data_IF_712087621241
#
_entry.id   IF_712087621241
#
_cell.length_a   1.000
_cell.length_b   1.000
_cell.length_c   1.000
_cell.angle_alpha   90.00
_cell.angle_beta   90.00
_cell.angle_gamma   90.00
#
_symmetry.space_group_name_H-M   'P 1'
#
loop_
_entity.id
_entity.type
_entity.pdbx_description
1 polymer ?
#
# COMPACT_ATOMS: atom_id res chain seq x y z
N UNK A 1 -2.05 -3.45 17.89
CA UNK A 1 -2.54 -1.98 17.63
C UNK A 1 -1.60 -0.91 18.33
N UNK A 2 -0.86 -1.22 19.10
CA UNK A 2 -0.25 -0.12 20.13
C UNK A 2 0.96 -0.04 19.71
N UNK A 3 1.64 -0.90 18.96
CA UNK A 3 2.77 -1.26 18.22
C UNK A 3 2.87 -0.44 16.79
N UNK A 4 1.47 -0.16 16.02
CA UNK A 4 1.14 0.36 15.01
C UNK A 4 0.88 1.62 14.96
N UNK A 5 0.54 2.22 16.00
CA UNK A 5 0.44 3.64 16.33
C UNK A 5 1.72 4.18 16.94
N UNK A 6 2.66 3.38 17.46
CA UNK A 6 3.71 4.41 17.95
C UNK A 6 4.48 3.71 15.94
N UNK A 7 4.31 3.04 15.36
CA UNK A 7 5.01 3.17 14.45
C UNK A 7 4.38 4.38 13.49
N UNK A 8 3.98 4.53 13.13
CA UNK A 8 3.01 5.88 12.69
C UNK A 8 3.06 7.19 13.20
N UNK A 9 2.75 7.09 14.14
CA UNK A 9 3.40 8.84 15.29
C UNK A 9 5.41 9.05 14.59
N UNK A 10 6.08 8.04 14.97
CA UNK A 10 7.33 8.36 14.72
C UNK A 10 7.70 8.17 13.12
N UNK A 11 7.30 7.66 12.12
CA UNK A 11 7.22 8.01 10.70
C UNK A 11 6.81 9.13 10.64
N UNK A 12 5.79 9.68 10.93
CA UNK A 12 5.46 11.58 11.18
C UNK A 12 6.42 12.70 11.65
N UNK A 13 6.68 11.96 12.83
CA UNK A 13 8.20 12.92 13.63
C UNK A 13 9.24 12.60 12.28
N UNK A 14 9.78 11.26 12.23
CA UNK A 14 11.20 11.12 11.25
C UNK A 14 10.66 12.06 9.82
N UNK A 15 9.67 12.42 9.10
CA UNK A 15 9.76 12.74 7.89
C UNK A 15 9.93 13.91 7.67
N UNK A 16 10.47 15.12 8.50
CA UNK A 16 10.37 16.44 9.01
C UNK A 16 12.03 16.51 9.25
N UNK A 17 13.02 15.20 9.11
CA UNK A 17 14.06 15.61 9.27
C UNK A 17 14.95 14.96 7.85
N UNK A 18 15.97 15.64 7.44
CA UNK A 18 16.72 15.70 6.25
C UNK A 18 16.98 14.02 6.43
N UNK A 19 17.47 13.79 7.42
CA UNK A 19 17.60 11.98 6.85
C UNK A 19 16.84 10.99 7.12
N UNK A 20 15.11 11.45 7.01
CA UNK A 20 14.07 10.02 7.43
C UNK A 20 14.08 9.12 6.84
N UNK A 21 14.78 9.09 5.86
CA UNK A 21 14.72 7.26 5.02
C UNK A 21 15.72 6.85 5.44
N UNK A 22 16.59 7.14 5.76
CA UNK A 22 17.74 6.12 6.45
C UNK A 22 16.86 6.01 8.02
N UNK A 23 16.58 7.39 8.65
CA UNK A 23 16.03 6.75 9.89
C UNK A 23 14.71 5.23 10.39
N UNK A 24 14.17 6.22 9.37
CA UNK A 24 12.84 5.04 8.97
C UNK A 24 13.43 3.67 8.41
N UNK A 25 14.29 2.90 7.84
CA UNK A 25 14.69 2.18 7.67
C UNK A 25 15.77 1.59 8.75
N UNK A 26 16.56 1.99 9.62
CA UNK A 26 17.14 1.71 10.65
C UNK A 26 16.29 1.11 11.43
N UNK A 27 15.16 1.98 12.25
CA UNK A 27 13.81 1.41 13.00
C UNK A 27 13.48 0.44 12.60
N UNK A 28 13.02 0.19 11.32
CA UNK A 28 12.21 -1.01 11.01
C UNK A 28 13.20 -2.19 11.12
N UNK A 29 14.00 -2.22 10.85
CA UNK A 29 15.47 -3.20 10.89
C UNK A 29 15.70 -3.88 12.08
N UNK A 30 15.42 -2.56 13.34
CA UNK A 30 15.60 -2.22 14.49
C UNK A 30 14.39 -3.28 15.23
N UNK A 31 13.50 -3.43 14.88
CA UNK A 31 12.26 -3.79 15.19
C UNK A 31 11.82 -5.23 14.78
N UNK A 32 12.28 -5.42 13.78
CA UNK A 32 12.09 -7.22 13.43
C UNK A 32 13.29 -7.74 14.04
N UNK A 33 14.74 -7.22 14.03
CA UNK A 33 15.49 -8.15 14.71
C UNK A 33 14.85 -8.00 16.40
N UNK A 34 14.52 -7.26 16.96
CA UNK A 34 13.85 -6.82 18.35
C UNK A 34 13.26 -8.17 18.54
N UNK A 35 11.76 -8.48 17.46
CA UNK A 35 11.06 -8.84 17.27
C UNK A 35 11.03 -10.37 16.83
N UNK A 36 12.31 -11.32 16.35
CA UNK A 36 12.98 -12.28 15.81
C UNK A 36 13.32 -12.86 17.27
N UNK A 37 14.39 -12.00 17.27
CA UNK A 37 14.62 -12.43 18.81
C UNK A 37 14.15 -12.71 20.36
N UNK A 38 12.79 -11.90 20.36
CA UNK A 38 12.09 -12.35 21.52
C UNK A 38 10.92 -13.54 21.12
N UNK A 39 11.06 -14.01 19.83
CA UNK A 39 10.49 -15.22 19.54
C UNK A 39 11.19 -16.15 19.00
N UNK A 40 12.72 -16.24 19.33
CA UNK A 40 13.78 -17.32 19.07
C UNK A 40 13.08 -17.61 17.49
N UNK A 41 13.05 -16.77 16.71
CA UNK A 41 12.94 -17.38 15.17
C UNK A 41 14.29 -16.32 14.45
N UNK A 42 14.45 -17.14 13.03
CA UNK A 42 14.88 -16.00 12.13
C UNK A 42 13.60 -16.06 10.84
N UNK A 43 13.23 -15.16 10.15
CA UNK A 43 12.39 -15.01 9.45
C UNK A 43 13.08 -14.76 7.66
N UNK A 44 12.40 -15.17 7.27
CA UNK A 44 12.48 -16.01 5.33
C UNK A 44 12.34 -14.07 5.42
N UNK A 45 13.22 -13.83 4.09
CA UNK A 45 12.50 -13.03 3.54
C UNK A 45 10.98 -12.41 2.81
N UNK A 46 10.89 -13.72 2.86
CA UNK A 46 8.62 -13.36 2.19
C UNK A 46 8.68 -13.73 3.53
N UNK A 47 8.68 -13.71 4.52
CA UNK A 47 7.85 -14.02 5.53
C UNK A 47 8.04 -12.75 6.45
N UNK A 48 9.06 -11.84 6.44
CA UNK A 48 9.07 -10.68 6.83
C UNK A 48 8.07 -9.39 6.79
N UNK A 49 7.60 -9.06 7.79
CA UNK A 49 6.19 -8.20 7.61
C UNK A 49 6.44 -6.76 6.97
N UNK A 50 5.73 -7.00 6.01
CA UNK A 50 5.52 -5.68 5.20
C UNK A 50 4.40 -5.34 5.01
N UNK A 51 3.95 -3.39 4.54
CA UNK A 51 2.84 -2.87 4.50
C UNK A 51 2.50 -1.70 3.81
N UNK A 52 1.65 -1.75 3.08
CA UNK A 52 1.42 -0.20 1.97
C UNK A 52 1.72 0.70 2.48
N UNK A 53 2.27 1.94 2.65
CA UNK A 53 2.39 3.09 2.98
C UNK A 53 1.81 4.44 2.51
N UNK A 54 1.42 4.86 3.22
CA UNK A 54 1.06 6.65 2.36
C UNK A 54 1.12 7.59 3.34
N UNK A 55 1.95 8.29 3.00
CA UNK A 55 2.29 10.12 3.98
C UNK A 55 1.57 10.99 2.90
N UNK A 56 1.11 11.76 3.85
CA UNK A 56 1.12 12.91 2.58
C UNK A 56 1.02 14.27 3.62
N UNK A 57 1.47 15.29 3.56
CA UNK A 57 1.65 16.42 4.17
C UNK A 57 1.33 17.66 3.79
N UNK A 58 0.88 18.84 4.35
CA UNK A 58 0.86 20.05 3.69
C UNK A 58 2.42 20.54 4.26
N UNK A 59 3.13 21.19 2.82
CA UNK A 59 4.28 22.18 3.67
C UNK A 59 4.10 23.56 2.86
N UNK A 60 3.85 24.51 3.37
CA UNK A 60 3.46 26.00 2.74
C UNK A 60 2.30 25.67 1.52
N UNK A 61 2.43 25.97 0.37
CA UNK A 61 1.26 25.94 -0.79
C UNK A 61 1.28 24.59 -1.26
N UNK A 62 2.14 23.46 -0.54
CA UNK A 62 1.88 22.62 -0.72
C UNK A 62 1.20 21.20 -0.34
N UNK A 63 0.57 20.21 -1.48
CA UNK A 63 0.41 18.90 -0.78
C UNK A 63 1.46 17.94 -1.35
N UNK A 64 2.32 17.40 -0.33
CA UNK A 64 3.18 16.59 -0.64
C UNK A 64 3.13 15.06 -0.62
N UNK A 65 3.08 13.73 -1.28
CA UNK A 65 2.81 12.77 -1.31
C UNK A 65 4.22 11.39 -1.42
N UNK A 66 4.38 10.77 -0.38
CA UNK A 66 5.28 9.48 -0.35
C UNK A 66 4.08 8.29 -0.62
N UNK A 67 4.29 7.26 -1.05
CA UNK A 67 3.48 5.86 -1.12
C UNK A 67 4.28 4.82 -2.17
N UNK A 68 4.63 3.67 -0.87
CA UNK A 68 4.82 2.07 -1.25
C UNK A 68 3.98 1.38 -0.89
N UNK A 69 4.22 1.01 -1.75
CA UNK A 69 2.57 -0.58 -2.15
C UNK A 69 1.49 0.03 -2.94
N UNK A 70 -0.41 -0.42 -2.65
CA UNK A 70 -1.17 -0.71 -3.58
C UNK A 70 -1.95 0.29 -2.89
N UNK A 71 -1.72 0.61 -1.81
CA UNK A 71 -3.02 2.22 -1.69
C UNK A 71 -3.05 2.92 -2.56
N UNK A 72 -4.06 3.64 -2.63
CA UNK A 72 -5.05 4.27 -3.71
C UNK A 72 -5.50 5.72 -3.27
N UNK A 73 -4.26 6.70 -4.21
CA UNK A 73 -4.25 8.01 -4.08
C UNK A 73 -5.13 8.85 -5.18
N UNK A 74 -6.60 9.25 -4.97
CA UNK A 74 -7.10 9.59 -5.64
C UNK A 74 -7.44 11.18 -5.68
N UNK A 75 -6.84 11.82 -6.95
CA UNK A 75 -6.51 13.60 -6.55
C UNK A 75 -7.70 13.97 -8.01
N UNK A 76 -8.61 14.97 -7.73
CA UNK A 76 -9.14 15.70 -8.15
C UNK A 76 -8.53 17.19 -8.35
N UNK A 77 -8.57 17.72 -9.54
CA UNK A 77 -7.85 19.00 -9.66
C UNK A 77 -8.89 19.86 -10.36
N UNK A 78 -8.86 20.75 -9.84
CA UNK A 78 -9.84 21.98 -10.07
C UNK A 78 -9.99 22.37 -11.58
N UNK A 79 -9.09 22.37 -12.18
CA UNK A 79 -9.14 22.96 -13.73
C UNK A 79 -10.01 21.38 -14.84
N UNK A 80 -10.15 20.75 -14.43
CA UNK A 80 -10.36 19.50 -15.05
C UNK A 80 -11.30 18.27 -14.01
N UNK A 81 -12.36 17.70 -14.95
CA UNK A 81 -13.63 17.12 -14.24
C UNK A 81 -12.62 15.11 -14.20
N UNK A 82 -11.56 15.05 -14.47
CA UNK A 82 -10.46 13.90 -14.35
C UNK A 82 -10.05 13.69 -12.57
N UNK A 83 -10.14 12.43 -12.40
CA UNK A 83 -9.58 12.08 -11.33
C UNK A 83 -8.20 11.11 -11.62
N UNK A 84 -7.12 11.84 -11.21
CA UNK A 84 -6.29 10.93 -11.30
C UNK A 84 -5.93 10.25 -10.34
N UNK A 85 -5.52 8.74 -10.74
CA UNK A 85 -5.19 7.80 -9.07
C UNK A 85 -3.96 7.12 -9.23
N UNK A 86 -3.59 6.68 -8.52
CA UNK A 86 -2.13 6.61 -8.16
C UNK A 86 -1.74 5.44 -7.38
N UNK A 87 -1.64 4.27 -7.92
CA UNK A 87 -1.27 3.13 -7.02
C UNK A 87 -0.43 2.32 -7.94
N UNK A 88 0.36 1.38 -7.22
CA UNK A 88 1.25 0.42 -7.24
C UNK A 88 0.44 -0.79 -8.07
N UNK A 89 0.95 -0.76 -9.66
CA UNK A 89 -0.40 -1.96 -10.70
C UNK A 89 -0.02 -2.93 -10.64
N UNK A 90 1.62 -2.82 -10.26
CA UNK A 90 2.21 -4.73 -10.16
C UNK A 90 1.44 -5.53 -9.23
N UNK A 91 1.60 -5.09 -7.62
CA UNK A 91 1.14 -5.56 -7.28
C UNK A 91 -0.56 -6.26 -7.23
N UNK A 92 -1.22 -5.23 -7.43
CA UNK A 92 -2.61 -5.03 -8.10
C UNK A 92 -2.81 -6.09 -8.63
N UNK A 93 -2.12 -6.18 -10.55
CA UNK A 93 -1.95 -7.26 -11.07
C UNK A 93 -1.73 -8.86 -10.68
N UNK A 94 -1.10 -8.84 -9.29
CA UNK A 94 -0.46 -10.10 -8.78
C UNK A 94 -1.85 -10.78 -7.81
N UNK A 95 -2.34 -9.88 -7.28
CA UNK A 95 -3.28 -10.23 -6.34
C UNK A 95 -5.23 -10.48 -6.95
N UNK A 96 -4.96 -9.56 -8.23
CA UNK A 96 -6.05 -10.01 -9.81
C UNK A 96 -5.36 -11.59 -9.87
N UNK A 97 -4.24 -11.77 -10.31
CA UNK A 97 -4.19 -13.61 -10.39
C UNK A 97 -4.55 -14.35 -9.53
N UNK A 98 -4.22 -13.99 -8.19
CA UNK A 98 -4.50 -14.71 -6.62
C UNK A 98 -6.17 -15.05 -7.27
N UNK A 99 -6.75 -13.84 -6.99
CA UNK A 99 -8.16 -13.89 -7.26
C UNK A 99 -8.68 -14.46 -8.12
N UNK A 100 -8.19 -14.81 -9.40
CA UNK A 100 -8.77 -15.15 -10.47
C UNK A 100 -8.35 -17.00 -10.19
N UNK A 101 -7.46 -17.25 -9.88
CA UNK A 101 -7.42 -18.83 -9.61
C UNK A 101 -8.29 -18.99 -8.37
N UNK A 102 -8.17 -18.69 -7.18
CA UNK A 102 -9.37 -18.76 -6.32
C UNK A 102 -10.65 -18.86 -6.75
N UNK A 103 -10.96 -18.11 -7.46
CA UNK A 103 -12.74 -18.05 -8.63
C UNK A 103 -12.60 -19.32 -9.66
N UNK A 104 -11.72 -19.76 -10.08
CA UNK A 104 -11.67 -20.80 -11.03
C UNK A 104 -12.01 -22.00 -9.94
N UNK A 105 -11.21 -22.23 -9.02
CA UNK A 105 -10.78 -23.34 -8.16
C UNK A 105 -12.15 -23.09 -7.67
N UNK A 106 -12.89 -23.00 -6.76
CA UNK A 106 -14.10 -22.78 -6.21
C UNK A 106 -15.62 -23.11 -7.08
N UNK A 107 -15.40 -22.74 -8.57
CA UNK A 107 -16.32 -23.20 -9.66
C UNK A 107 -16.26 -24.71 -9.59
N UNK A 108 -15.08 -24.80 -10.05
CA UNK A 108 -14.44 -26.15 -10.47
C UNK A 108 -14.83 -27.51 -9.43
N UNK A 109 -14.11 -27.32 -7.68
CA UNK A 109 -14.16 -27.71 -6.94
C UNK A 109 -16.35 -27.78 -6.11
N UNK A 110 -16.86 -27.03 -6.39
CA UNK A 110 -18.03 -26.40 -5.72
C UNK A 110 -17.68 -26.03 -4.04
N UNK A 111 -16.79 -25.23 -3.96
CA UNK A 111 -16.23 -24.91 -2.47
C UNK A 111 -16.56 -23.08 -2.72
N UNK A 112 -16.29 -22.28 -1.48
CA UNK A 112 -16.34 -21.34 -0.86
C UNK A 112 -14.68 -20.88 -1.42
N UNK A 113 -14.46 -19.76 -1.84
CA UNK A 113 -13.51 -18.50 -2.34
C UNK A 113 -12.64 -18.60 -1.16
N UNK A 114 -13.33 -18.72 -0.02
CA UNK A 114 -12.57 -18.61 1.50
C UNK A 114 -12.06 -19.90 1.63
N UNK A 115 -12.68 -20.99 1.36
CA UNK A 115 -12.02 -22.41 1.26
C UNK A 115 -10.92 -22.84 0.09
N UNK A 116 -11.33 -22.31 -0.77
CA UNK A 116 -10.32 -21.83 -2.12
C UNK A 116 -9.11 -21.69 -2.29
N UNK A 117 -9.16 -20.67 -1.25
CA UNK A 117 -7.75 -20.01 -0.76
C UNK A 117 -6.55 -20.43 0.28
N UNK A 118 -7.08 -21.99 1.04
CA UNK A 118 -6.31 -22.69 1.35
C UNK A 118 -5.59 -24.23 0.15
N UNK A 119 -6.22 -24.02 -0.85
CA UNK A 119 -5.58 -24.84 -1.67
C UNK A 119 -4.00 -24.61 -1.81
N UNK A 120 -3.17 -25.38 -1.73
CA UNK A 120 -2.11 -25.42 -1.90
C UNK A 120 -1.32 -24.65 -3.03
N UNK A 121 -2.01 -24.89 -4.43
CA UNK A 121 -1.90 -23.81 -5.73
C UNK A 121 -2.02 -22.56 -5.42
N UNK A 122 -2.99 -21.73 -4.49
CA UNK A 122 -3.38 -20.85 -3.98
C UNK A 122 -2.19 -20.31 -3.25
N UNK A 123 -1.84 -21.21 -2.18
CA UNK A 123 -0.49 -20.82 -1.30
C UNK A 123 0.81 -20.60 -2.14
N UNK A 124 1.32 -21.41 -2.72
CA UNK A 124 2.17 -21.46 -3.74
C UNK A 124 2.15 -20.12 -4.27
N UNK A 125 1.34 -19.95 -4.79
CA UNK A 125 1.36 -18.46 -5.50
C UNK A 125 1.19 -17.52 -4.97
N UNK A 126 0.41 -17.39 -3.83
CA UNK A 126 0.73 -16.28 -2.51
C UNK A 126 2.35 -16.33 -2.54
N UNK A 127 3.31 -17.43 -2.26
CA UNK A 127 4.67 -17.70 -2.20
C UNK A 127 5.58 -17.29 -2.98
N UNK A 128 4.91 -17.33 -4.30
CA UNK A 128 5.81 -17.00 -5.51
C UNK A 128 5.41 -15.36 -5.68
N UNK A 129 4.66 -14.77 -5.70
CA UNK A 129 4.19 -13.30 -5.42
C UNK A 129 4.70 -12.71 -4.55
N UNK A 130 4.95 -12.92 -2.68
CA UNK A 130 5.84 -12.62 -2.26
C UNK A 130 7.13 -12.90 -2.19
N UNK A 131 7.52 -13.75 -2.80
CA UNK A 131 9.45 -13.50 -3.09
C UNK A 131 9.77 -12.64 -4.20
N UNK A 132 9.00 -11.57 -4.91
CA UNK A 132 8.56 -10.65 -5.78
C UNK A 132 8.59 -9.38 -5.11
N UNK A 133 8.24 -9.38 -3.85
CA UNK A 133 8.80 -8.45 -2.83
C UNK A 133 9.75 -7.72 -2.79
N UNK A 134 9.85 -5.91 -3.53
CA UNK A 134 10.89 -5.27 -3.27
C UNK A 134 12.44 -5.80 -3.95
N UNK A 135 11.75 -6.24 -5.68
CA UNK A 135 12.74 -6.64 -6.28
C UNK A 135 12.41 -5.70 -7.72
N UNK A 136 13.39 -5.74 -8.71
CA UNK A 136 12.98 -5.48 -9.82
C UNK A 136 12.25 -6.29 -10.83
N UNK A 137 11.13 -5.64 -11.30
CA UNK A 137 9.91 -6.35 -11.89
C UNK A 137 8.86 -6.81 -11.09
N UNK A 138 9.01 -6.46 -9.23
CA UNK A 138 8.40 -7.17 -8.77
C UNK A 138 7.18 -5.68 -8.26
N UNK A 139 7.13 -5.92 -7.41
CA UNK A 139 6.55 -4.61 -6.27
C UNK A 139 7.63 -4.06 -5.00
N UNK A 140 7.13 -2.53 -5.02
CA UNK A 140 8.04 -2.36 -3.74
C UNK A 140 6.82 -1.76 -2.30
N UNK A 141 7.01 -2.01 -1.19
CA UNK A 141 6.22 -2.12 -0.27
C UNK A 141 7.17 -1.85 0.82
N UNK A 142 6.47 -1.07 1.52
CA UNK A 142 7.46 -0.91 3.10
C UNK A 142 7.69 -2.01 3.95
N UNK A 143 8.65 -2.04 4.21
CA UNK A 143 9.67 -3.65 5.03
C UNK A 143 10.92 -3.13 5.58
N UNK A 144 11.45 -4.04 5.70
CA UNK A 144 13.03 -3.96 7.18
C UNK A 144 14.04 -3.41 5.39
N UNK A 145 13.39 -3.49 4.16
CA UNK A 145 14.64 -2.68 3.28
C UNK A 145 14.26 -1.32 2.64
N UNK A 146 15.08 -0.78 3.30
CA UNK A 146 14.82 0.46 2.89
C UNK A 146 15.38 1.50 1.68
N UNK A 147 15.78 0.14 0.72
CA UNK A 147 16.24 0.61 -0.54
C UNK A 147 14.91 1.14 -1.65
N UNK A 148 13.37 0.12 -0.94
CA UNK A 148 12.66 0.68 -1.14
C UNK A 148 12.19 2.04 -1.48
N UNK A 149 12.74 2.80 -0.74
CA UNK A 149 12.20 4.10 -0.77
C UNK A 149 12.58 4.94 -1.80
N UNK A 150 13.91 4.85 -2.55
CA UNK A 150 14.16 5.37 -4.05
C UNK A 150 13.10 4.96 -5.31
N UNK A 151 12.00 4.33 -4.88
CA UNK A 151 11.42 3.44 -5.91
C UNK A 151 10.05 3.83 -5.46
N UNK A 152 9.70 4.70 -4.49
CA UNK A 152 8.13 5.21 -3.85
C UNK A 152 7.99 5.98 -4.61
N UNK A 153 6.23 6.29 -5.38
CA UNK A 153 5.91 7.12 -5.39
C UNK A 153 5.78 8.42 -4.86
N UNK A 154 6.82 9.70 -5.26
CA UNK A 154 6.82 10.65 -4.88
C UNK A 154 6.68 12.02 -5.50
N UNK A 155 5.42 12.80 -5.03
CA UNK A 155 4.97 13.99 -6.05
C UNK A 155 4.67 14.43 -4.86
N UNK A 156 4.57 16.55 -5.60
CA UNK A 156 4.06 17.15 -4.73
C UNK A 156 3.04 17.87 -5.91
N UNK A 157 2.12 18.92 -5.02
CA UNK A 157 0.66 19.46 -5.69
C UNK A 157 0.65 20.64 -5.10
N UNK A 158 0.18 21.44 -5.93
CA UNK A 158 -0.16 23.62 -5.35
C UNK A 158 -1.16 22.82 -4.74
N UNK A 159 -1.66 23.48 -3.46
CA UNK A 159 -2.72 23.46 -3.19
C UNK A 159 -3.69 24.02 -3.58
N UNK A 160 -3.63 25.18 -4.11
CA UNK A 160 -4.31 25.91 -4.92
C UNK A 160 -5.00 25.23 -6.27
N UNK A 161 -4.24 24.44 -6.81
CA UNK A 161 -4.79 23.35 -8.10
C UNK A 161 -5.73 22.39 -7.59
N UNK A 162 -5.73 21.80 -6.33
CA UNK A 162 -6.52 20.46 -5.72
C UNK A 162 -7.92 21.16 -5.52
N UNK A 163 -8.87 19.83 -6.24
CA UNK A 163 -10.41 20.21 -5.76
C UNK A 163 -10.39 19.21 -4.39
N UNK A 164 -9.96 17.90 -4.42
CA UNK A 164 -10.16 17.11 -3.63
C UNK A 164 -8.67 16.11 -3.53
N UNK A 165 -8.93 15.47 -2.32
CA UNK A 165 -8.06 14.01 -2.34
C UNK A 165 -8.26 13.33 -1.54
N UNK A 166 -8.31 11.81 -1.73
CA UNK A 166 -8.99 11.00 -1.24
C UNK A 166 -7.99 9.92 -1.03
N UNK A 167 -7.66 9.38 -0.11
CA UNK A 167 -6.80 8.49 0.19
C UNK A 167 -7.07 6.99 1.04
N UNK A 168 -6.87 6.14 0.61
CA UNK A 168 -7.49 4.34 1.37
C UNK A 168 -6.63 3.30 0.97
N UNK A 169 -6.77 2.40 1.50
CA UNK A 169 -6.07 1.15 1.26
C UNK A 169 -6.55 0.18 -0.09
N UNK A 170 -6.51 -0.98 -0.49
CA UNK A 170 -6.95 -1.91 -1.40
C UNK A 170 -8.32 -2.09 -1.19
N UNK A 171 -8.39 -2.76 0.37
CA UNK A 171 -9.92 -3.27 0.76
C UNK A 171 -10.75 -2.06 0.77
N UNK A 172 -10.54 -0.73 0.38
CA UNK A 172 -11.44 0.08 -0.44
C UNK A 172 -11.69 -0.12 -2.21
N UNK A 173 -12.55 -0.64 -2.90
CA UNK A 173 -12.87 -0.41 -4.30
C UNK A 173 -13.87 0.12 -4.39
N UNK A 174 -13.58 0.83 -4.92
CA UNK A 174 -14.65 2.00 -5.88
C UNK A 174 -15.64 1.33 -6.58
N UNK A 175 -15.01 -0.15 -7.58
CA UNK A 175 -15.89 -0.13 -8.38
C UNK A 175 -17.00 -1.19 -8.09
N UNK A 176 -16.92 -2.13 -6.22
CA UNK A 176 -17.64 -2.78 -5.59
C UNK A 176 -18.96 -1.66 -5.54
N UNK A 177 -18.74 -0.08 -5.47
CA UNK A 177 -19.84 0.24 -5.30
C UNK A 177 -20.60 0.80 -6.57
N UNK A 178 -19.62 0.32 -7.40
CA UNK A 178 -20.52 0.50 -8.99
C UNK A 178 -20.92 1.76 -9.14
N UNK A 179 -19.85 2.55 -8.64
CA UNK A 179 -19.48 4.31 -9.64
C UNK A 179 -18.25 4.31 -10.08
N UNK A 180 -18.02 5.24 -10.95
CA UNK A 180 -16.86 5.81 -11.42
C UNK A 180 -16.15 6.40 -10.26
N UNK A 181 -14.66 6.97 -10.44
CA UNK A 181 -13.61 7.60 -9.63
C UNK A 181 -14.18 9.01 -9.34
N UNK A 182 -14.64 9.25 -10.37
CA UNK A 182 -15.41 10.89 -10.52
C UNK A 182 -16.59 11.22 -9.90
N UNK A 183 -17.47 10.49 -10.06
CA UNK A 183 -18.90 9.98 -8.92
C UNK A 183 -18.56 9.88 -7.60
N UNK A 184 -17.68 9.10 -7.32
CA UNK A 184 -17.01 9.33 -5.72
C UNK A 184 -16.64 10.44 -5.34
N UNK A 185 -15.72 10.83 -6.06
CA UNK A 185 -15.03 12.16 -5.74
C UNK A 185 -16.10 13.07 -5.66
N UNK A 186 -16.80 13.07 -6.63
CA UNK A 186 -18.01 14.00 -6.10
C UNK A 186 -18.96 13.69 -4.99
N UNK A 187 -19.69 13.10 -4.76
CA UNK A 187 -20.00 12.51 -3.48
C UNK A 187 -19.92 12.89 -2.11
N UNK A 188 -18.19 12.70 -2.01
CA UNK A 188 -17.67 12.21 -0.97
C UNK A 188 -17.44 13.60 -0.21
N UNK A 189 -17.95 15.16 -1.34
CA UNK A 189 -17.49 16.37 -0.64
C UNK A 189 -18.18 17.47 0.10
N UNK A 190 -19.32 16.23 0.51
CA UNK A 190 -20.75 17.72 0.52
C UNK A 190 -21.03 17.15 2.50
N UNK A 191 -20.59 16.26 3.38
CA UNK A 191 -21.10 15.83 4.67
C UNK A 191 -19.91 16.72 5.64
N UNK A 192 -20.23 18.09 5.45
CA UNK A 192 -19.29 18.99 6.44
C UNK A 192 -20.17 19.45 7.26
#
# INVERSE_FOLDING_TARGET
YAVLDNFILRIIDMYDMPDWKESLEEYMKERIEAKEEELGIRLKPYEVPSSSLVISRKRGEFLEFFSLGDSIILIKRKSNDTVEEIRDCNLHKLDNNVWKLMKDISIVEDMTIKEARNKPEVIELLRENRQLKNKVGGYYIASNDSSVVSYAYQRKYKLNELEKVFVCTDGFDIDVLGMTKEKFMHNISDNN
#
